data_IF_034643998597
#
_entry.id   IF_034643998597
#
_cell.length_a   1.000
_cell.length_b   1.000
_cell.length_c   1.000
_cell.angle_alpha   90.00
_cell.angle_beta   90.00
_cell.angle_gamma   90.00
#
_symmetry.space_group_name_H-M   'P 1'
#
loop_
_entity.id
_entity.type
_entity.pdbx_description
1 polymer ?
#
# COMPACT_ATOMS: atom_id res chain seq x y z
N UNK A 1 -9.76 15.85 -6.64
CA UNK A 1 -10.04 14.30 -5.25
C UNK A 1 -8.99 13.93 -4.73
N UNK A 2 -8.74 13.43 -3.17
CA UNK A 2 -7.58 13.05 -3.16
C UNK A 2 -8.11 11.88 -2.90
N UNK A 3 -7.13 10.54 -3.48
CA UNK A 3 -7.19 9.21 -3.30
C UNK A 3 -6.74 8.38 -1.80
N UNK A 4 -6.14 8.63 -0.73
CA UNK A 4 -6.00 8.57 -0.15
C UNK A 4 -7.52 9.20 0.72
N UNK A 5 -7.97 9.90 0.91
CA UNK A 5 -9.38 10.22 1.50
C UNK A 5 -10.30 9.17 1.07
N UNK A 6 -10.49 8.98 0.00
CA UNK A 6 -11.69 8.46 -0.85
C UNK A 6 -11.52 6.74 -0.19
N UNK A 7 -9.90 6.18 -0.33
CA UNK A 7 -10.11 4.99 -0.40
C UNK A 7 -9.18 4.36 0.46
N UNK A 8 -8.04 4.99 1.30
CA UNK A 8 -6.87 4.70 2.30
C UNK A 8 -7.65 5.19 3.48
N UNK A 9 -7.85 4.87 4.39
CA UNK A 9 -8.30 4.99 5.69
C UNK A 9 -6.93 5.44 6.24
N UNK A 10 -7.43 6.35 7.45
CA UNK A 10 -6.32 7.10 8.31
C UNK A 10 -5.40 6.06 8.92
N UNK A 11 -6.05 5.06 9.02
CA UNK A 11 -5.00 4.00 9.82
C UNK A 11 -4.84 3.05 8.69
N UNK A 12 -4.19 3.63 7.08
CA UNK A 12 -3.87 2.55 6.32
C UNK A 12 -2.37 1.65 6.87
N UNK A 13 -1.82 2.59 7.42
CA UNK A 13 -0.42 2.17 7.80
C UNK A 13 -0.21 1.10 8.85
N UNK A 14 -1.47 0.48 9.19
CA UNK A 14 -1.61 -0.88 10.22
C UNK A 14 -1.28 -1.72 9.30
N UNK A 15 -1.92 -1.79 7.81
CA UNK A 15 -1.90 -2.45 7.00
C UNK A 15 -0.62 -3.07 6.93
N UNK A 16 0.66 -1.99 6.94
CA UNK A 16 1.80 -2.09 6.93
C UNK A 16 2.66 -2.93 7.24
N UNK A 17 2.12 -3.25 8.99
CA UNK A 17 2.96 -3.84 9.95
C UNK A 17 3.56 -5.28 9.99
N UNK A 18 4.51 -5.70 10.07
CA UNK A 18 4.82 -7.02 9.37
C UNK A 18 5.28 -7.03 8.20
N UNK A 19 5.35 -6.49 7.35
CA UNK A 19 5.43 -6.11 6.48
C UNK A 19 7.12 -5.79 6.22
N UNK A 20 8.10 -6.71 5.71
CA UNK A 20 9.58 -6.57 5.18
C UNK A 20 9.94 -5.64 4.69
N UNK A 21 10.97 -4.53 4.38
CA UNK A 21 11.11 -3.73 3.66
C UNK A 21 12.43 -3.98 3.56
N UNK A 22 13.21 -3.80 2.44
CA UNK A 22 12.54 -3.36 0.85
C UNK A 22 11.74 -4.54 0.67
N UNK A 23 10.25 -4.15 -0.41
CA UNK A 23 9.84 -5.40 -0.84
C UNK A 23 8.77 -4.95 -2.06
N UNK A 24 8.90 -6.04 -2.96
CA UNK A 24 8.60 -5.51 -4.54
C UNK A 24 7.11 -5.36 -4.29
N UNK A 25 6.30 -4.65 -5.32
CA UNK A 25 4.85 -4.39 -5.24
C UNK A 25 4.26 -6.11 -5.24
N UNK A 26 4.46 -6.35 -6.18
CA UNK A 26 3.84 -7.94 -6.32
C UNK A 26 3.53 -8.15 -4.42
N UNK A 27 4.81 -8.71 -3.85
CA UNK A 27 4.23 -9.04 -2.48
C UNK A 27 3.82 -8.24 -1.70
N UNK A 28 4.07 -6.64 -1.43
CA UNK A 28 3.27 -5.83 -1.13
C UNK A 28 1.74 -6.13 -1.05
N UNK A 29 1.28 -5.97 -2.27
CA UNK A 29 -0.25 -6.16 -2.49
C UNK A 29 -0.60 -7.95 -1.80
N UNK A 30 0.09 -9.02 -1.55
CA UNK A 30 -0.27 -10.07 -0.77
C UNK A 30 -0.07 -9.88 0.39
N UNK A 31 0.95 -8.76 0.61
CA UNK A 31 0.69 -8.67 2.24
C UNK A 31 -0.02 -7.88 2.89
N UNK A 32 -0.17 -7.20 1.68
CA UNK A 32 -1.88 -6.52 2.39
C UNK A 32 -3.11 -7.31 2.24
N UNK A 33 -3.44 -7.77 2.08
CA UNK A 33 -4.61 -9.01 1.59
C UNK A 33 -4.26 -9.54 2.81
N UNK A 34 -3.07 -10.52 3.39
CA UNK A 34 -2.55 -11.46 4.39
C UNK A 34 -2.94 -10.17 6.04
N UNK A 35 -2.80 -9.01 5.77
CA UNK A 35 -3.61 -7.97 7.07
C UNK A 35 -4.08 -7.96 7.12
N UNK A 36 -5.38 -8.24 5.94
CA UNK A 36 -6.58 -7.82 6.29
C UNK A 36 -7.24 -6.62 5.54
N UNK A 37 -6.51 -6.14 4.77
CA UNK A 37 -6.63 -4.84 3.95
C UNK A 37 -8.30 -5.29 3.32
N UNK A 38 -9.44 -4.85 3.38
CA UNK A 38 -9.81 -4.71 1.81
C UNK A 38 -9.63 -4.90 0.41
N UNK A 39 -10.38 -5.80 -0.19
CA UNK A 39 -10.14 -5.43 -1.15
C UNK A 39 -10.00 -4.51 -2.05
N UNK A 40 -10.96 -3.40 -1.71
CA UNK A 40 -10.85 -2.51 -2.83
C UNK A 40 -9.77 -1.77 -2.45
N UNK A 41 -9.42 -1.41 -1.38
CA UNK A 41 -8.00 -0.99 -0.77
C UNK A 41 -6.51 -1.54 -1.60
N UNK A 42 -6.90 -2.63 -1.55
CA UNK A 42 -5.56 -3.57 -2.73
C UNK A 42 -5.24 -3.47 -3.82
N UNK A 43 -6.80 -3.27 -4.10
CA UNK A 43 -7.11 -3.32 -6.09
C UNK A 43 -6.05 -1.69 -6.83
N UNK A 44 -6.89 -0.82 -5.69
CA UNK A 44 -6.86 0.78 -5.89
C UNK A 44 -4.81 0.63 -5.74
N UNK A 45 -4.05 0.08 -4.69
CA UNK A 45 -3.32 0.41 -4.45
C UNK A 45 -2.02 -0.19 -5.56
N UNK A 46 -2.61 -1.24 -5.83
CA UNK A 46 -1.89 -2.02 -7.22
C UNK A 46 -2.34 -1.39 -8.34
N UNK A 47 -3.50 -0.65 -8.81
CA UNK A 47 -3.53 0.14 -9.57
C UNK A 47 -2.77 1.27 -9.71
N UNK A 48 -2.62 2.26 -8.83
CA UNK A 48 -1.60 3.65 -8.05
C UNK A 48 -0.32 3.66 -8.28
N UNK A 49 0.60 2.38 -7.49
CA UNK A 49 1.88 2.20 -7.71
C UNK A 49 2.35 1.30 -8.73
N UNK A 50 3.61 2.67 -9.30
CA UNK A 50 4.21 1.72 -10.11
C UNK A 50 5.14 0.47 -9.85
N UNK A 51 5.31 -0.51 -11.03
CA UNK A 51 6.23 -1.46 -10.21
C UNK A 51 7.82 -0.93 -10.49
N UNK A 52 8.35 -2.07 -9.17
CA UNK A 52 9.60 -1.68 -8.50
C UNK A 52 9.06 -2.31 -7.22
N UNK A 53 10.07 -1.73 -6.20
CA UNK A 53 10.50 -2.03 -5.16
C UNK A 53 10.54 -0.81 -4.18
N UNK A 54 9.84 -0.98 -2.99
CA UNK A 54 9.78 0.01 -2.10
C UNK A 54 10.62 0.24 -1.00
N UNK A 55 11.09 0.71 -0.29
CA UNK A 55 12.51 0.86 0.57
C UNK A 55 11.23 1.51 1.76
N UNK A 56 10.34 1.83 2.09
CA UNK A 56 10.15 1.90 3.72
C UNK A 56 8.75 2.25 3.54
N UNK A 57 7.80 1.56 4.59
CA UNK A 57 6.52 2.30 4.37
C UNK A 57 6.13 3.71 4.06
N UNK A 58 7.10 4.96 4.84
CA UNK A 58 7.23 5.97 4.24
C UNK A 58 7.45 6.11 2.22
N UNK A 59 7.98 5.81 1.89
CA UNK A 59 7.59 5.56 0.44
C UNK A 59 7.51 4.74 -0.23
N UNK A 60 6.69 4.12 0.26
CA UNK A 60 5.39 3.42 -0.44
C UNK A 60 4.19 4.67 -0.35
N UNK A 61 3.84 5.34 0.80
CA UNK A 61 2.84 5.87 1.27
C UNK A 61 3.48 7.42 0.10
N UNK A 62 4.50 7.67 0.12
CA UNK A 62 4.57 8.94 -0.48
C UNK A 62 4.31 8.93 -2.03
N UNK A 63 4.76 7.60 -2.22
CA UNK A 63 4.35 7.45 -4.19
C UNK A 63 2.91 7.34 -4.11
N UNK A 64 2.01 6.94 -2.98
CA UNK A 64 0.52 6.96 -3.30
C UNK A 64 0.11 8.31 -3.00
N UNK A 65 0.83 9.24 -2.74
CA UNK A 65 0.15 10.39 -2.81
C UNK A 65 0.68 11.37 -3.33
N UNK A 66 1.45 10.58 -4.72
CA UNK A 66 1.76 11.59 -5.86
C UNK A 66 1.23 11.61 -7.37
#
# INVERSE_FOLDING_TARGET
MDFLRNILPANFERYLRGIDFPIGKQELLRRLKQNGAPGVVVDQVGKRLPEGHYRSPQDLVKRLRS
#
